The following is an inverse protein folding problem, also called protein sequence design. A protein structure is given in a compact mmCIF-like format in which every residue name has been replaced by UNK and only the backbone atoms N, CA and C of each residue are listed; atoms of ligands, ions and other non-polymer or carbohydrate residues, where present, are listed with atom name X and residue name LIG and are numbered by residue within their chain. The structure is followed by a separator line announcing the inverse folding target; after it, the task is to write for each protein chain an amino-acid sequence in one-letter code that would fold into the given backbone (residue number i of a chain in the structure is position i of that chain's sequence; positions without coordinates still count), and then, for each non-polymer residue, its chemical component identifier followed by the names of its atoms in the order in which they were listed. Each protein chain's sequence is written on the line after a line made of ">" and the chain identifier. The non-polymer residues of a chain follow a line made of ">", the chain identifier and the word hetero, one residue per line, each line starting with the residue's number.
data_IF_749303313692
#
_entry.id   IF_749303313692
#
_cell.length_a   1.000
_cell.length_b   1.000
_cell.length_c   1.000
_cell.angle_alpha   90.00
_cell.angle_beta   90.00
_cell.angle_gamma   90.00
#
_symmetry.space_group_name_H-M   'P 1'
#
loop_
_entity.id
_entity.type
_entity.pdbx_description
1 polymer ?
#
# COMPACT_ATOMS: atom_id res chain seq x y z
N UNK A 1 36.15 14.75 76.10
CA UNK A 1 37.39 14.36 75.70
C UNK A 1 36.46 15.75 74.19
N UNK A 2 37.27 16.58 73.34
CA UNK A 2 37.07 17.13 72.41
C UNK A 2 36.68 17.14 71.00
N UNK A 3 35.57 17.76 70.19
CA UNK A 3 35.50 18.12 69.00
C UNK A 3 34.23 18.14 68.23
N UNK A 4 33.79 18.84 68.12
CA UNK A 4 34.12 20.34 67.13
C UNK A 4 33.68 19.74 65.72
N UNK A 5 32.82 19.69 65.09
CA UNK A 5 31.67 20.75 64.36
C UNK A 5 31.98 20.39 62.45
N UNK A 6 31.16 20.07 62.30
CA UNK A 6 31.50 20.69 60.81
C UNK A 6 30.19 21.12 59.86
N UNK A 7 29.77 22.26 59.88
CA UNK A 7 28.58 22.98 59.22
C UNK A 7 29.08 22.84 57.83
N UNK A 8 27.15 22.16 57.22
CA UNK A 8 27.27 22.40 56.14
C UNK A 8 26.16 23.00 55.71
N UNK A 9 25.84 24.03 55.08
CA UNK A 9 25.12 25.07 54.70
C UNK A 9 24.55 24.65 53.08
N UNK A 10 23.32 24.65 52.41
CA UNK A 10 22.68 26.15 52.00
C UNK A 10 20.90 25.25 51.46
N UNK A 11 20.19 26.21 51.98
CA UNK A 11 19.10 26.25 51.29
C UNK A 11 18.57 25.44 50.01
N UNK A 12 17.62 24.66 49.80
CA UNK A 12 16.53 24.86 48.14
C UNK A 12 15.34 24.80 48.81
N UNK A 13 14.22 25.51 48.61
CA UNK A 13 13.02 25.42 48.03
C UNK A 13 12.82 24.73 47.05
N UNK A 14 11.74 23.67 46.90
CA UNK A 14 11.25 22.55 46.01
C UNK A 14 10.08 23.53 45.29
N UNK A 15 10.05 23.71 44.20
CA UNK A 15 8.91 24.08 43.45
C UNK A 15 8.01 22.54 43.15
N UNK A 16 6.73 22.55 43.54
CA UNK A 16 5.65 22.28 42.98
C UNK A 16 5.86 20.97 41.82
N UNK A 17 6.06 19.98 41.57
CA UNK A 17 5.44 18.94 40.94
C UNK A 17 4.37 19.20 40.45
N UNK A 18 4.11 20.00 38.81
CA UNK A 18 2.72 19.99 38.08
C UNK A 18 2.93 18.63 37.46
N UNK A 19 1.37 17.93 37.12
CA UNK A 19 1.25 16.31 36.48
C UNK A 19 1.58 17.23 35.52
N UNK A 20 2.90 16.02 35.01
CA UNK A 20 2.88 16.14 33.47
C UNK A 20 1.76 15.33 32.79
N UNK A 21 0.96 16.19 32.48
CA UNK A 21 0.02 15.59 31.32
C UNK A 21 0.79 14.96 30.08
N UNK A 22 1.37 13.64 30.46
CA UNK A 22 1.98 12.22 29.38
C UNK A 22 0.56 12.51 28.19
N UNK A 23 0.99 13.43 27.25
CA UNK A 23 -0.18 13.69 26.08
C UNK A 23 0.22 12.09 25.33
N UNK A 24 -0.30 11.40 25.41
CA UNK A 24 -0.81 10.08 24.80
C UNK A 24 -0.82 10.53 23.33
N UNK A 25 -0.86 11.76 22.76
CA UNK A 25 -0.72 12.12 21.32
C UNK A 25 0.84 11.73 20.84
N UNK A 26 1.14 10.36 20.32
CA UNK A 26 1.83 9.92 19.32
C UNK A 26 1.55 8.78 18.97
N UNK A 27 0.67 7.68 19.28
CA UNK A 27 1.11 5.92 19.02
C UNK A 27 -0.83 5.88 18.40
N UNK A 28 -1.24 7.27 17.20
CA UNK A 28 -1.66 6.52 16.03
C UNK A 28 -1.16 6.88 14.77
N UNK A 29 0.22 6.04 14.99
CA UNK A 29 1.11 5.90 13.79
C UNK A 29 0.38 4.94 13.06
N UNK A 30 -0.45 5.69 11.97
CA UNK A 30 -0.32 5.34 10.52
C UNK A 30 -1.51 3.42 10.30
N UNK A 31 -2.31 3.65 11.63
CA UNK A 31 -3.33 2.45 11.76
C UNK A 31 -4.00 2.10 10.16
N UNK A 32 -4.15 3.09 9.45
CA UNK A 32 -4.97 2.71 8.24
C UNK A 32 -4.50 1.84 7.11
N UNK A 33 -3.21 2.85 7.07
CA UNK A 33 -1.82 2.00 6.12
C UNK A 33 -1.69 1.02 6.29
N UNK A 34 -1.23 0.38 7.86
CA UNK A 34 -1.50 -1.26 8.39
C UNK A 34 -2.32 -2.12 7.83
N UNK A 35 -3.51 -1.60 8.17
CA UNK A 35 -4.56 -2.36 8.26
C UNK A 35 -4.93 -2.87 6.26
N UNK A 36 -4.49 -1.58 6.06
CA UNK A 36 -4.40 -2.06 3.79
C UNK A 36 -3.52 -2.83 4.01
N UNK A 37 -2.39 -2.92 4.34
CA UNK A 37 -1.17 -3.91 4.31
C UNK A 37 -1.29 -5.28 4.59
N UNK A 38 -1.77 -5.43 5.76
CA UNK A 38 -2.59 -6.72 6.31
C UNK A 38 -3.49 -7.41 5.35
N UNK A 39 -4.40 -6.45 5.07
CA UNK A 39 -5.66 -7.21 3.82
C UNK A 39 -4.91 -7.11 2.72
N UNK A 40 -3.96 -6.69 1.84
CA UNK A 40 -3.50 -6.89 0.79
C UNK A 40 -2.79 -8.30 1.10
N UNK A 41 -1.74 -8.53 2.17
CA UNK A 41 -1.09 -9.77 2.75
C UNK A 41 -2.25 -10.83 2.23
N UNK A 42 -3.51 -10.34 3.18
CA UNK A 42 -4.51 -11.32 2.60
C UNK A 42 -5.07 -11.83 1.42
N UNK A 43 -4.72 -10.91 0.91
CA UNK A 43 -5.76 -11.01 -0.55
C UNK A 43 -4.23 -11.90 -1.57
N UNK A 44 -3.40 -11.55 -1.64
CA UNK A 44 -2.15 -12.07 -2.32
C UNK A 44 -1.62 -13.03 -1.54
N UNK A 45 -1.17 -13.59 -0.39
CA UNK A 45 -1.06 -14.45 0.24
C UNK A 45 0.64 -14.05 0.74
N UNK A 46 1.28 -13.11 0.57
CA UNK A 46 2.70 -12.62 0.20
C UNK A 46 2.49 -11.24 1.03
N UNK A 47 3.49 -10.83 2.12
CA UNK A 47 3.62 -10.14 3.05
C UNK A 47 4.16 -9.10 2.05
N UNK A 48 2.86 -7.65 1.91
CA UNK A 48 3.34 -6.79 0.90
C UNK A 48 4.60 -5.50 1.63
N UNK A 49 5.35 -5.74 2.67
CA UNK A 49 6.49 -5.65 3.06
C UNK A 49 7.58 -6.18 2.46
N UNK A 50 7.38 -7.35 1.90
CA UNK A 50 8.59 -7.70 1.31
C UNK A 50 8.33 -7.75 -0.56
N UNK A 51 7.67 -7.37 -0.97
CA UNK A 51 6.82 -7.46 -1.93
C UNK A 51 6.82 -5.47 -2.34
N UNK A 52 7.29 -5.81 -3.45
CA UNK A 52 7.37 -4.09 -4.54
C UNK A 52 6.25 -3.90 -4.99
N UNK A 53 5.14 -3.05 -4.81
CA UNK A 53 4.59 -2.53 -5.90
C UNK A 53 5.00 -1.23 -6.60
N UNK A 54 4.34 -0.84 -8.18
CA UNK A 54 4.42 -0.51 -8.94
C UNK A 54 2.94 0.06 -9.81
N UNK A 55 2.86 0.93 -9.96
CA UNK A 55 1.29 1.05 -11.02
C UNK A 55 2.14 2.23 -11.69
N UNK A 56 1.86 2.14 -12.74
CA UNK A 56 1.92 3.23 -13.83
C UNK A 56 0.38 3.17 -14.72
N UNK A 57 0.64 4.67 -15.44
CA UNK A 57 -0.13 5.02 -16.37
C UNK A 57 0.76 5.24 -17.05
N UNK A 58 0.13 4.93 -18.37
CA UNK A 58 0.64 4.51 -19.75
C UNK A 58 -0.01 5.32 -20.94
N UNK A 59 0.52 5.45 -22.34
CA UNK A 59 -0.23 6.38 -23.18
C UNK A 59 -1.60 5.38 -23.63
N UNK A 60 -1.31 4.27 -23.25
CA UNK A 60 -2.37 3.30 -24.03
C UNK A 60 -3.40 2.47 -22.70
N UNK A 61 -2.71 3.05 -21.69
CA UNK A 61 -3.73 2.21 -20.83
C UNK A 61 -2.68 2.62 -19.11
N UNK A 62 -2.18 0.91 -18.58
CA UNK A 62 -1.45 0.94 -17.55
C UNK A 62 -0.91 -0.21 -16.93
N UNK A 63 0.12 -0.17 -16.02
CA UNK A 63 0.54 -1.41 -15.65
C UNK A 63 0.25 -1.46 -13.92
N UNK A 64 0.16 -3.26 -13.70
CA UNK A 64 0.65 -2.88 -12.31
C UNK A 64 1.72 -4.31 -11.88
N UNK A 65 2.60 -3.81 -11.02
CA UNK A 65 3.94 -5.08 -11.58
C UNK A 65 3.90 -4.57 -10.01
N UNK A 66 3.90 -6.25 -9.53
CA UNK A 66 4.70 -6.87 -8.21
C UNK A 66 6.11 -7.74 -8.29
N UNK A 67 6.88 -7.29 -7.23
CA UNK A 67 8.32 -8.39 -7.59
C UNK A 67 8.49 -7.84 -6.05
N UNK A 68 8.73 -9.61 -5.89
CA UNK A 68 9.83 -10.09 -4.64
C UNK A 68 10.87 -9.45 -4.05
N UNK A 69 11.13 -8.26 -3.31
CA UNK A 69 12.28 -7.85 -2.77
C UNK A 69 13.28 -8.68 -2.68
N UNK A 70 13.20 -10.34 -2.12
CA UNK A 70 14.41 -10.93 -1.79
C UNK A 70 14.66 -12.29 -3.42
N UNK A 71 13.58 -12.23 -3.88
CA UNK A 71 13.72 -13.07 -5.16
C UNK A 71 13.46 -14.78 -4.54
N UNK A 72 12.42 -15.01 -3.59
CA UNK A 72 12.37 -16.42 -3.03
C UNK A 72 11.49 -16.82 -4.17
N UNK A 73 11.64 -18.23 -4.39
CA UNK A 73 11.24 -19.06 -5.23
C UNK A 73 9.59 -19.17 -4.71
N UNK A 74 8.69 -19.48 -3.85
CA UNK A 74 7.74 -19.58 -3.52
C UNK A 74 7.19 -18.38 -3.29
N UNK A 75 7.68 -17.01 -2.77
CA UNK A 75 7.15 -15.80 -2.86
C UNK A 75 6.82 -15.19 -4.15
N UNK A 76 7.75 -15.30 -4.87
CA UNK A 76 7.56 -15.28 -6.88
C UNK A 76 6.54 -16.12 -7.23
N UNK A 77 6.42 -17.60 -7.15
CA UNK A 77 5.16 -17.96 -7.37
C UNK A 77 4.14 -17.53 -6.92
N UNK A 78 3.77 -17.40 -5.80
CA UNK A 78 2.38 -16.94 -5.40
C UNK A 78 2.24 -15.31 -5.85
N UNK A 79 2.83 -15.16 -5.89
CA UNK A 79 2.71 -13.34 -6.76
C UNK A 79 2.42 -13.31 -8.04
N UNK A 80 3.16 -14.32 -8.67
CA UNK A 80 2.46 -14.54 -10.20
C UNK A 80 1.24 -15.24 -10.12
N UNK A 81 1.07 -16.26 -9.38
CA UNK A 81 -0.41 -16.96 -9.25
C UNK A 81 -1.40 -15.98 -8.77
N UNK A 82 -1.44 -14.92 -7.91
CA UNK A 82 -1.80 -13.96 -7.38
C UNK A 82 -2.65 -12.94 -8.64
N UNK A 83 -1.90 -12.91 -9.29
CA UNK A 83 -1.36 -11.49 -10.71
C UNK A 83 -2.51 -12.20 -11.58
N UNK A 84 -2.39 -13.21 -11.51
CA UNK A 84 -2.90 -14.06 -13.10
C UNK A 84 -4.31 -14.31 -12.27
N UNK A 85 -4.70 -14.35 -11.04
CA UNK A 85 -5.92 -14.13 -11.13
C UNK A 85 -6.80 -12.88 -11.25
N UNK A 86 -6.00 -11.66 -10.89
CA UNK A 86 -6.41 -10.37 -10.84
C UNK A 86 -6.60 -10.02 -11.98
N UNK A 87 -5.72 -10.46 -13.27
CA UNK A 87 -5.67 -10.37 -14.67
C UNK A 87 -7.37 -11.31 -15.39
N UNK A 88 -7.62 -12.17 -14.61
CA UNK A 88 -8.82 -12.59 -15.04
C UNK A 88 -10.15 -12.32 -14.28
N UNK A 89 -10.55 -12.01 -12.92
CA UNK A 89 -11.02 -10.98 -12.70
C UNK A 89 -11.21 -9.41 -12.90
N UNK A 90 -10.46 -8.94 -13.75
CA UNK A 90 -10.86 -7.61 -13.96
C UNK A 90 -11.00 -7.89 -15.61
N UNK A 91 -10.19 -8.54 -16.24
CA UNK A 91 -11.18 -9.00 -17.39
C UNK A 91 -12.57 -9.34 -17.67
N UNK A 92 -12.88 -10.34 -16.14
CA UNK A 92 -14.64 -10.54 -16.13
C UNK A 92 -15.64 -8.87 -15.60
N UNK A 93 -14.54 -8.17 -15.51
CA UNK A 93 -15.38 -6.72 -14.89
C UNK A 93 -15.23 -6.90 -13.12
N UNK A 94 -14.83 -7.95 -12.15
CA UNK A 94 -14.72 -8.03 -11.06
C UNK A 94 -13.78 -7.51 -10.74
N UNK A 95 -13.25 -6.12 -9.87
CA UNK A 95 -12.92 -5.32 -8.97
C UNK A 95 -13.11 -5.77 -7.65
N UNK A 96 -13.58 -6.60 -7.18
CA UNK A 96 -13.71 -7.19 -5.76
C UNK A 96 -12.31 -6.96 -5.11
N UNK A 97 -11.90 -7.96 -5.09
CA UNK A 97 -10.13 -7.86 -4.63
C UNK A 97 -10.04 -6.63 -4.02
N UNK A 98 -9.67 -5.91 -5.36
CA UNK A 98 -9.48 -3.84 -4.50
C UNK A 98 -10.13 -3.25 -3.58
N UNK A 99 -11.52 -3.66 -4.16
CA UNK A 99 -12.36 -3.09 -3.00
C UNK A 99 -12.54 -3.50 -1.46
N UNK A 100 -12.17 -5.06 -1.24
CA UNK A 100 -11.39 -5.51 -0.22
C UNK A 100 -10.19 -5.24 0.21
N UNK A 101 -9.44 -4.85 -0.03
CA UNK A 101 -8.40 -4.44 0.14
C UNK A 101 -8.56 -3.04 0.74
N UNK A 102 -8.97 -2.22 -0.20
CA UNK A 102 -9.50 -0.55 -0.20
C UNK A 102 -10.30 -0.01 0.86
N UNK A 103 -11.43 -1.18 1.00
CA UNK A 103 -12.42 -1.39 1.89
C UNK A 103 -13.18 -0.20 1.05
N UNK A 104 -13.34 -0.17 -0.15
CA UNK A 104 -14.24 1.01 -0.69
C UNK A 104 -14.08 0.39 -2.29
N UNK A 105 -14.87 1.20 -3.36
CA UNK A 105 -15.10 1.26 -4.68
C UNK A 105 -14.21 1.80 -4.76
N UNK A 106 -12.91 1.28 -5.75
CA UNK A 106 -11.73 1.91 -5.95
C UNK A 106 -12.13 2.84 -7.20
N UNK A 107 -11.64 4.37 -7.17
CA UNK A 107 -11.57 4.89 -8.52
C UNK A 107 -11.51 4.87 -9.85
N UNK A 108 -12.12 5.08 -10.83
CA UNK A 108 -12.38 4.20 -11.92
C UNK A 108 -12.92 3.16 -12.36
N UNK A 109 -13.06 2.17 -11.30
CA UNK A 109 -13.28 1.18 -11.59
C UNK A 109 -14.68 0.45 -11.77
N UNK A 110 -15.44 1.58 -11.57
CA UNK A 110 -16.96 1.35 -12.29
C UNK A 110 -17.08 1.94 -13.91
N UNK A 111 -16.41 2.76 -14.34
CA UNK A 111 -16.13 2.73 -15.91
C UNK A 111 -15.13 1.53 -16.62
N UNK A 112 -14.63 1.27 -15.44
CA UNK A 112 -13.28 -0.01 -15.83
C UNK A 112 -14.68 -1.42 -16.15
N UNK A 113 -15.10 -1.76 -15.28
CA UNK A 113 -15.67 -2.87 -15.02
C UNK A 113 -17.36 -2.50 -16.67
N UNK A 114 -17.41 -1.82 -16.45
CA UNK A 114 -18.82 -1.10 -17.83
C UNK A 114 -18.21 -1.13 -18.98
N UNK A 115 -16.71 -0.97 -19.06
CA UNK A 115 -16.22 -1.28 -20.53
C UNK A 115 -15.19 -1.94 -20.49
N UNK A 116 -15.32 -2.99 -19.75
CA UNK A 116 -14.46 -4.25 -20.09
C UNK A 116 -14.11 -5.26 -21.13
N UNK A 117 -15.05 -4.77 -22.15
CA UNK A 117 -15.08 -5.31 -23.88
C UNK A 117 -14.01 -4.31 -24.48
N UNK A 118 -13.84 -3.54 -23.80
CA UNK A 118 -12.83 -2.72 -24.81
C UNK A 118 -11.53 -2.16 -23.90
N UNK A 119 -10.80 -3.10 -22.71
CA UNK A 119 -9.93 -2.78 -21.83
C UNK A 119 -9.51 -4.60 -22.09
N UNK A 120 -7.99 -4.80 -22.24
CA UNK A 120 -7.67 -5.85 -22.07
C UNK A 120 -6.50 -6.09 -21.06
N UNK A 121 -6.56 -7.63 -20.25
CA UNK A 121 -5.91 -7.40 -18.82
C UNK A 121 -4.35 -8.78 -19.11
N UNK A 122 -3.36 -8.56 -20.02
CA UNK A 122 -2.59 -9.39 -19.87
C UNK A 122 -1.39 -9.76 -18.90
N UNK A 123 -1.52 -10.55 -18.31
CA UNK A 123 -0.30 -10.99 -17.38
C UNK A 123 1.11 -11.60 -18.18
N UNK A 124 1.92 -10.78 -17.75
CA UNK A 124 3.34 -11.41 -18.39
C UNK A 124 4.32 -11.50 -16.95
N UNK A 125 5.35 -12.67 -16.68
CA UNK A 125 5.82 -13.16 -16.06
C UNK A 125 7.48 -12.19 -15.81
N UNK A 126 7.83 -11.93 -14.74
CA UNK A 126 9.03 -11.49 -14.49
C UNK A 126 10.33 -11.99 -13.52
N UNK A 127 11.13 -11.72 -13.56
CA UNK A 127 12.33 -12.82 -13.09
C UNK A 127 12.10 -12.68 -11.36
N UNK A 128 11.57 -11.94 -10.31
CA UNK A 128 10.90 -11.19 -9.45
C UNK A 128 9.29 -11.44 -8.81
N UNK A 129 9.12 -11.83 -10.03
CA UNK A 129 7.07 -11.66 -9.82
C UNK A 129 6.69 -11.77 -11.58
N UNK A 130 5.68 -10.47 -11.24
CA UNK A 130 4.86 -10.12 -12.74
C UNK A 130 4.43 -9.22 -12.76
N UNK A 131 4.13 -9.13 -14.15
CA UNK A 131 2.96 -7.47 -14.36
C UNK A 131 1.51 -7.94 -15.09
N UNK A 132 0.56 -7.18 -14.78
CA UNK A 132 -0.16 -7.00 -15.18
C UNK A 132 -0.14 -5.65 -16.49
N UNK A 133 -0.57 -5.87 -17.83
CA UNK A 133 -0.33 -4.86 -18.95
C UNK A 133 -1.83 -4.60 -19.17
N UNK A 134 -2.71 -3.50 -18.48
CA UNK A 134 -3.56 -3.19 -18.97
C UNK A 134 -4.04 -2.18 -20.48
N UNK A 135 -4.36 -2.27 -21.30
CA UNK A 135 -4.58 -1.60 -22.72
C UNK A 135 -6.10 -1.19 -23.31
N UNK A 136 -6.09 -0.15 -23.65
CA UNK A 136 -7.54 0.35 -24.28
C UNK A 136 -7.55 1.64 -25.23
N UNK A 137 -7.97 1.64 -26.30
CA UNK A 137 -7.91 2.65 -27.39
C UNK A 137 -9.14 3.56 -26.94
N UNK A 138 -9.92 3.03 -25.98
CA UNK A 138 -11.11 3.93 -25.27
C UNK A 138 -10.38 5.05 -24.89
N UNK A 139 -11.34 6.36 -24.57
CA UNK A 139 -10.27 7.30 -23.94
C UNK A 139 -11.26 7.33 -22.46
N UNK A 140 -12.44 7.06 -22.80
CA UNK A 140 -12.82 6.93 -21.18
C UNK A 140 -12.87 6.05 -20.13
N UNK A 141 -11.90 4.84 -21.10
CA UNK A 141 -11.58 3.47 -20.03
C UNK A 141 -10.19 4.45 -19.73
N UNK A 142 -9.26 4.57 -20.80
CA UNK A 142 -8.77 5.14 -20.72
C UNK A 142 -7.75 6.15 -19.57
N UNK A 143 -8.71 7.26 -19.03
CA UNK A 143 -9.15 7.79 -18.15
C UNK A 143 -9.62 7.30 -17.36
N UNK A 144 -10.67 6.20 -17.11
CA UNK A 144 -10.38 5.37 -16.10
C UNK A 144 -9.85 4.34 -15.27
N UNK A 145 -8.45 3.74 -16.05
CA UNK A 145 -7.57 3.38 -15.95
C UNK A 145 -6.04 3.67 -15.33
N UNK A 146 -6.00 5.53 -15.25
CA UNK A 146 -5.36 6.10 -14.80
C UNK A 146 -6.02 6.68 -13.63
N UNK A 147 -6.87 7.16 -13.70
CA UNK A 147 -7.72 7.08 -12.15
C UNK A 147 -7.31 6.09 -11.41
N UNK A 148 -7.70 4.33 -11.56
CA UNK A 148 -7.56 3.76 -10.94
C UNK A 148 -5.69 3.26 -10.76
N UNK A 149 -4.91 3.60 -11.48
CA UNK A 149 -3.67 3.56 -11.47
C UNK A 149 -3.21 5.04 -10.01
N UNK A 150 -3.44 5.95 -10.03
CA UNK A 150 -3.27 6.89 -9.43
C UNK A 150 -4.10 6.47 -7.99
N UNK A 151 -4.91 6.16 -7.82
CA UNK A 151 -5.51 5.78 -6.80
C UNK A 151 -5.00 4.79 -5.43
N UNK A 152 -4.54 3.47 -6.70
CA UNK A 152 -3.82 2.61 -6.39
C UNK A 152 -2.05 2.70 -5.75
N UNK A 153 -1.40 3.88 -6.69
CA UNK A 153 -0.04 4.51 -6.25
C UNK A 153 -0.22 5.14 -4.99
N UNK A 154 -1.46 6.12 -4.55
CA UNK A 154 -1.31 6.96 -3.55
C UNK A 154 -1.78 5.74 -2.46
N UNK A 155 -2.40 5.44 -2.22
CA UNK A 155 -3.19 4.00 -0.76
C UNK A 155 -1.93 3.11 -0.80
N UNK A 156 -1.59 2.68 -1.73
CA UNK A 156 -0.11 1.93 -1.36
C UNK A 156 1.11 2.37 -0.64
N UNK A 157 1.39 3.86 -1.33
CA UNK A 157 2.08 4.57 -1.29
C UNK A 157 3.17 4.16 -2.15
N UNK A 158 3.53 3.18 -3.04
CA UNK A 158 4.30 2.49 -4.23
C UNK A 158 4.81 3.50 -5.15
N UNK A 159 5.66 3.01 -5.69
CA UNK A 159 5.87 3.86 -6.81
C UNK A 159 5.74 4.10 -8.21
N UNK A 160 6.32 4.39 -9.44
CA UNK A 160 5.38 4.49 -10.63
C UNK A 160 5.09 5.64 -11.25
N UNK A 161 4.96 5.76 -12.44
CA UNK A 161 4.74 7.08 -13.30
C UNK A 161 3.15 7.55 -13.58
N UNK A 162 3.19 8.81 -13.51
CA UNK A 162 1.62 9.63 -13.86
C UNK A 162 1.79 9.56 -15.76
N UNK A 163 1.27 9.76 -16.40
CA UNK A 163 1.13 10.40 -17.46
C UNK A 163 0.36 11.10 -18.07
#
# INVERSE_FOLDING_TARGET
>A
MFFVLAIGTLSACGPRSAPEVHTRANQHGDTAFSALQERGGAAMGVDQYTSTHRFDALPDGGRIELQSNEGGSVEVAQIREHLQQIAIAFAAGDFSTPAFVHMRKMPGVAVMAREKAKITYRFDSLPRGGEIRITTHAPEALAAVHQFMAAQRGDHRAGGHSH
#
